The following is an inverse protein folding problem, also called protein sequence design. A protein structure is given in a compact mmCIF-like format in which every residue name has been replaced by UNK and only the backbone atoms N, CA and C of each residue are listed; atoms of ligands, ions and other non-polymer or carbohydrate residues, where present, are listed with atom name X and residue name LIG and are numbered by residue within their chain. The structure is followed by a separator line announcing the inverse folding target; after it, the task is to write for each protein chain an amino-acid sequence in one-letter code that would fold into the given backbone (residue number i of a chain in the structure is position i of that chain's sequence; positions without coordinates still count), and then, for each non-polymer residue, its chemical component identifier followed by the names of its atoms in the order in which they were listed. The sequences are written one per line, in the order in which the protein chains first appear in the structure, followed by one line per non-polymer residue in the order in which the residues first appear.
data_IF_831372939622
#
_entry.id   IF_831372939622
#
_cell.length_a   1.000
_cell.length_b   1.000
_cell.length_c   1.000
_cell.angle_alpha   90.00
_cell.angle_beta   90.00
_cell.angle_gamma   90.00
#
_symmetry.space_group_name_H-M   'P 1'
#
loop_
_entity.id
_entity.type
_entity.pdbx_description
1 polymer ?
#
# COMPACT_ATOMS: atom_id res chain seq x y z
N UNK A 1 3.18 1.42 6.02
CA UNK A 1 1.48 1.09 5.92
C UNK A 1 0.59 1.91 6.08
N UNK A 2 1.55 2.76 6.88
CA UNK A 2 0.81 4.36 7.48
C UNK A 2 0.00 5.00 6.63
N UNK A 3 0.47 4.87 4.94
CA UNK A 3 -0.27 5.46 4.05
C UNK A 3 -1.39 4.91 3.40
N UNK A 4 -2.13 3.56 3.52
CA UNK A 4 -3.04 3.28 4.16
C UNK A 4 -4.62 3.06 4.95
N UNK A 5 -3.75 4.18 5.43
CA UNK A 5 -4.78 4.74 6.99
C UNK A 5 -5.35 6.08 6.49
N UNK A 6 -7.03 5.96 6.60
CA UNK A 6 -7.53 7.57 6.56
C UNK A 6 -8.42 7.29 8.21
N UNK A 7 -7.44 8.58 8.79
CA UNK A 7 -7.99 8.48 10.37
C UNK A 7 -9.16 9.56 10.32
N UNK A 8 -9.95 10.07 9.46
CA UNK A 8 -10.42 10.81 9.32
C UNK A 8 -12.38 10.19 8.62
N UNK A 9 -11.77 8.48 8.62
CA UNK A 9 -12.76 8.15 7.66
C UNK A 9 -14.16 7.70 8.90
N UNK A 10 -15.41 7.55 8.15
CA UNK A 10 -16.38 7.11 9.36
C UNK A 10 -16.40 5.62 9.58
N UNK A 11 -15.52 5.22 9.28
CA UNK A 11 -15.15 3.49 9.02
C UNK A 11 -13.81 3.23 9.89
N UNK A 12 -14.08 2.84 11.33
CA UNK A 12 -13.14 2.47 12.24
C UNK A 12 -11.91 1.65 11.88
N UNK A 13 -12.08 0.54 11.06
CA UNK A 13 -11.15 -0.31 10.09
C UNK A 13 -10.44 0.34 9.19
N UNK A 14 -10.82 1.37 8.66
CA UNK A 14 -9.68 2.24 8.30
C UNK A 14 -8.92 3.68 8.99
N UNK A 15 -8.99 3.52 10.10
CA UNK A 15 -8.60 4.59 10.82
C UNK A 15 -7.41 4.55 11.61
N UNK A 16 -6.92 2.82 11.18
CA UNK A 16 -5.73 2.49 12.11
C UNK A 16 -5.15 1.62 11.38
N UNK A 17 -4.28 0.92 12.05
CA UNK A 17 -3.16 -0.66 11.79
C UNK A 17 -3.97 -1.56 12.57
N UNK A 18 -4.24 -2.66 11.66
CA UNK A 18 -4.75 -3.92 12.21
C UNK A 18 -3.15 -4.63 12.75
N UNK A 19 -3.24 -5.18 13.63
CA UNK A 19 -2.33 -6.39 13.99
C UNK A 19 -2.61 -7.64 14.20
N UNK A 20 -2.74 -8.49 13.67
CA UNK A 20 -3.34 -10.20 13.21
C UNK A 20 -2.79 -11.11 13.26
N UNK A 21 -2.63 -12.23 14.16
CA UNK A 21 -1.46 -13.12 14.12
C UNK A 21 -0.01 -12.44 13.38
N UNK A 22 0.49 -13.22 12.78
CA UNK A 22 1.75 -12.45 12.30
C UNK A 22 1.63 -11.12 11.16
N UNK A 23 0.81 -10.71 10.52
CA UNK A 23 0.30 -9.54 9.77
C UNK A 23 0.24 -8.20 10.23
N UNK A 24 0.94 -7.04 10.18
CA UNK A 24 0.50 -5.65 10.26
C UNK A 24 0.00 -5.08 8.80
N UNK A 25 -1.07 -4.59 9.01
CA UNK A 25 -1.91 -4.37 8.19
C UNK A 25 -2.87 -3.14 8.26
N UNK A 26 -3.07 -2.39 6.95
CA UNK A 26 -3.85 -0.94 7.14
C UNK A 26 -4.69 -0.86 5.63
N UNK A 27 -6.08 -0.94 5.80
CA UNK A 27 -6.23 -0.53 4.59
C UNK A 27 -7.30 0.85 4.62
N UNK A 28 -7.46 1.33 3.28
CA UNK A 28 -8.48 2.50 3.44
C UNK A 28 -9.14 2.04 1.74
N UNK A 29 -10.48 1.91 1.71
CA UNK A 29 -11.20 2.21 0.40
C UNK A 29 -10.50 1.91 -0.57
N UNK A 30 -9.38 2.32 -1.50
CA UNK A 30 -8.69 2.20 -2.74
C UNK A 30 -7.47 1.87 -2.43
N UNK A 31 -6.54 1.33 -1.75
CA UNK A 31 -5.44 0.77 -1.00
C UNK A 31 -4.95 -0.13 0.12
N UNK A 32 -4.35 -0.82 0.12
CA UNK A 32 -3.66 -1.63 1.32
C UNK A 32 -2.06 -1.79 1.42
N UNK A 33 -1.72 -2.05 2.71
CA UNK A 33 -0.80 -1.87 2.88
C UNK A 33 -0.44 -3.28 3.65
N UNK A 34 0.41 -4.36 3.59
CA UNK A 34 0.93 -5.42 4.05
C UNK A 34 2.30 -5.58 5.00
N UNK A 35 2.31 -5.86 6.28
CA UNK A 35 4.11 -6.05 6.95
C UNK A 35 3.85 -7.58 7.50
N UNK A 36 4.82 -8.59 6.57
CA UNK A 36 4.51 -10.08 8.16
C UNK A 36 5.34 -10.06 8.75
N UNK A 37 5.77 -10.01 9.93
CA UNK A 37 6.15 -10.14 10.82
C UNK A 37 6.45 -11.80 11.56
N UNK A 38 7.50 -12.34 11.64
CA UNK A 38 7.26 -13.93 11.56
C UNK A 38 7.50 -14.07 13.01
N UNK A 39 8.23 -12.86 13.83
CA UNK A 39 8.19 -12.91 15.61
C UNK A 39 7.08 -12.43 16.03
N UNK A 40 6.20 -11.88 15.39
CA UNK A 40 4.67 -11.32 15.64
C UNK A 40 3.94 -12.64 15.73
N UNK A 41 3.12 -12.91 16.84
CA UNK A 41 2.29 -14.09 17.44
C UNK A 41 0.77 -12.87 17.84
N UNK A 42 -0.14 -12.74 17.46
CA UNK A 42 -1.58 -11.85 17.88
C UNK A 42 -2.08 -12.73 17.96
N UNK A 43 -3.16 -13.35 19.25
CA UNK A 43 -3.98 -14.02 19.02
C UNK A 43 -5.37 -13.01 19.03
N UNK A 44 -4.87 -12.35 19.99
CA UNK A 44 -6.04 -11.08 20.00
C UNK A 44 -6.28 -10.05 18.73
N UNK A 45 -6.98 -10.28 17.82
CA UNK A 45 -6.69 -9.14 16.91
C UNK A 45 -7.10 -7.24 17.18
N UNK A 46 -6.20 -6.54 17.17
CA UNK A 46 -6.52 -5.21 17.88
C UNK A 46 -5.87 -4.24 16.62
N UNK A 47 -6.55 -2.98 16.61
CA UNK A 47 -6.50 -1.72 15.21
C UNK A 47 -5.71 -0.61 16.53
N UNK A 48 -4.59 -0.07 15.92
CA UNK A 48 -4.47 1.56 17.06
C UNK A 48 -4.20 2.66 15.71
N UNK A 49 -4.51 3.30 16.11
CA UNK A 49 -4.11 5.09 15.67
C UNK A 49 -2.45 4.63 14.97
N UNK A 50 -2.08 5.63 14.33
CA UNK A 50 -0.88 5.88 13.43
C UNK A 50 -0.24 6.61 14.40
N UNK A 51 -0.51 7.76 15.37
CA UNK A 51 0.09 8.40 16.26
C UNK A 51 1.09 7.34 17.39
N UNK A 52 0.09 6.45 17.86
CA UNK A 52 0.85 4.86 18.62
C UNK A 52 1.93 4.24 17.69
N UNK A 53 1.85 4.69 16.49
CA UNK A 53 3.42 3.73 15.36
C UNK A 53 4.13 4.51 15.18
N UNK A 54 3.83 5.87 15.33
CA UNK A 54 5.13 6.99 15.33
C UNK A 54 5.75 7.12 16.55
N UNK A 55 5.03 7.16 17.62
CA UNK A 55 6.18 6.89 19.11
C UNK A 55 6.60 6.09 18.91
N UNK A 56 6.40 4.43 18.02
CA UNK A 56 7.29 3.26 18.45
C UNK A 56 8.51 3.65 17.57
N UNK A 57 7.93 4.11 16.73
CA UNK A 57 9.09 3.85 15.53
C UNK A 57 10.03 4.64 16.36
N UNK A 58 9.86 6.03 16.76
CA UNK A 58 10.37 7.10 17.06
C UNK A 58 11.38 6.82 18.45
N UNK A 59 10.61 5.47 19.42
CA UNK A 59 11.88 4.80 20.29
C UNK A 59 12.67 3.89 20.05
N UNK A 60 12.82 3.95 18.50
CA UNK A 60 13.46 3.03 18.32
C UNK A 60 12.70 1.11 18.45
N UNK A 61 12.12 0.62 18.63
CA UNK A 61 11.29 -0.53 19.24
C UNK A 61 11.69 -1.20 18.09
N UNK A 62 12.39 -2.49 18.97
CA UNK A 62 12.95 -3.20 18.21
C UNK A 62 12.29 -4.41 20.03
N UNK A 63 12.21 -5.36 19.38
CA UNK A 63 12.17 -6.55 20.40
C UNK A 63 10.85 -5.98 21.28
N UNK A 64 9.51 -5.64 21.56
CA UNK A 64 8.56 -5.22 21.97
C UNK A 64 7.59 -6.00 22.44
N UNK A 65 7.35 -6.60 23.36
CA UNK A 65 6.47 -7.59 24.08
C UNK A 65 5.07 -6.51 23.51
N UNK A 66 3.88 -7.32 23.48
CA UNK A 66 2.88 -7.16 23.43
C UNK A 66 1.24 -7.54 24.42
N UNK A 67 1.13 -6.68 24.90
CA UNK A 67 -0.41 -7.28 25.90
C UNK A 67 -1.39 -6.68 25.45
N UNK A 68 -2.69 -7.12 25.35
CA UNK A 68 -3.59 -6.77 24.85
C UNK A 68 -4.90 -6.64 25.69
N UNK A 69 -5.49 -5.52 25.87
CA UNK A 69 -6.60 -5.41 26.86
C UNK A 69 -7.84 -4.66 25.81
N UNK A 70 -9.06 -5.12 26.89
CA UNK A 70 -10.07 -4.41 25.84
C UNK A 70 -10.14 -3.08 25.31
N UNK A 71 -9.80 -1.76 26.18
CA UNK A 71 -9.71 -0.74 25.24
C UNK A 71 -8.09 -0.50 25.15
N UNK A 72 -7.17 -1.01 25.70
CA UNK A 72 -5.71 -0.86 25.55
C UNK A 72 -4.98 -1.60 25.06
N UNK A 73 -4.11 -1.24 24.49
CA UNK A 73 -2.69 -2.28 23.96
C UNK A 73 -1.26 -1.45 24.49
N UNK A 74 -0.53 -2.57 25.21
CA UNK A 74 0.94 -2.11 25.94
C UNK A 74 1.93 -2.46 24.91
N UNK A 75 3.01 -1.73 24.78
CA UNK A 75 3.58 -2.16 23.66
C UNK A 75 5.31 -1.56 24.65
N UNK A 76 5.94 -2.87 25.04
CA UNK A 76 7.13 -2.64 26.11
C UNK A 76 8.15 -3.64 25.78
N UNK A 77 9.38 -2.79 26.60
CA UNK A 77 10.55 -3.72 26.78
C UNK A 77 11.48 -2.76 27.84
N UNK A 78 12.39 -3.77 27.56
CA UNK A 78 13.52 -3.35 28.78
C UNK A 78 13.54 -1.50 29.56
N UNK A 79 13.30 -1.05 27.95
CA UNK A 79 13.45 0.44 28.42
C UNK A 79 12.30 1.28 27.77
N UNK A 80 11.18 1.15 27.61
CA UNK A 80 10.21 1.68 26.94
C UNK A 80 9.17 1.19 27.59
N UNK A 81 7.93 1.80 27.80
CA UNK A 81 6.56 1.32 27.54
C UNK A 81 5.89 2.37 27.13
N UNK A 82 4.80 1.94 26.33
CA UNK A 82 4.10 2.88 25.29
C UNK A 82 2.53 1.90 25.49
N UNK A 83 1.55 2.85 26.33
CA UNK A 83 0.26 2.48 26.35
C UNK A 83 -0.89 2.88 25.20
N UNK A 84 -1.28 2.24 24.15
CA UNK A 84 -1.90 2.73 23.65
C UNK A 84 -3.41 2.42 23.35
N UNK A 85 -4.28 3.42 22.95
CA UNK A 85 -6.24 3.37 23.12
C UNK A 85 -6.17 2.32 21.73
N UNK A 86 -6.93 1.29 22.06
CA UNK A 86 -7.76 0.18 20.73
C UNK A 86 -8.53 1.16 19.97
N UNK A 87 -8.97 1.60 18.73
CA UNK A 87 -9.71 1.57 17.94
C UNK A 87 -10.79 0.68 17.87
N UNK A 88 -12.17 0.88 18.43
CA UNK A 88 -12.89 0.08 19.07
C UNK A 88 -14.21 -0.27 18.17
N UNK A 89 -15.34 -1.11 17.77
CA UNK A 89 -15.82 -1.04 16.95
C UNK A 89 -15.74 -1.64 15.57
N UNK A 90 -13.85 -2.09 15.90
CA UNK A 90 -13.91 -2.43 14.02
C UNK A 90 -14.28 -3.73 13.56
N UNK A 91 -14.76 -3.57 12.00
CA UNK A 91 -15.45 -4.59 11.43
C UNK A 91 -14.21 -5.55 10.96
N UNK A 92 -14.41 -6.73 11.48
CA UNK A 92 -13.59 -8.08 11.35
C UNK A 92 -13.39 -7.97 10.16
N UNK A 93 -11.90 -8.35 9.67
CA UNK A 93 -11.68 -8.49 8.03
C UNK A 93 -10.70 -9.46 8.38
N UNK A 94 -10.10 -10.30 7.32
CA UNK A 94 -9.23 -11.17 7.11
C UNK A 94 -8.39 -10.40 6.39
N UNK A 95 -6.95 -10.66 5.98
CA UNK A 95 -5.83 -10.74 5.07
C UNK A 95 -5.99 -11.05 3.82
N UNK A 96 -6.34 -12.34 4.61
CA UNK A 96 -7.05 -13.42 3.02
C UNK A 96 -7.91 -13.03 2.14
N UNK A 97 -8.75 -11.92 2.73
CA UNK A 97 -10.02 -11.44 2.04
C UNK A 97 -9.67 -9.99 1.39
N UNK A 98 -8.87 -9.62 1.53
CA UNK A 98 -8.21 -8.22 0.68
C UNK A 98 -7.10 -8.68 -0.25
N UNK A 99 -6.05 -9.48 0.23
CA UNK A 99 -5.25 -9.51 -0.98
C UNK A 99 -5.54 -10.72 -1.80
N UNK A 100 -5.39 -10.79 -2.92
CA UNK A 100 -5.49 -11.20 -4.18
C UNK A 100 -4.88 -12.29 -4.26
N UNK A 101 -5.14 -13.81 -4.22
CA UNK A 101 -4.82 -15.57 -4.12
C UNK A 101 -4.59 -15.66 -5.60
N UNK A 102 -4.97 -14.85 -6.39
CA UNK A 102 -4.71 -15.74 -8.00
C UNK A 102 -4.41 -14.34 -8.53
N UNK A 103 -3.68 -14.77 -9.49
CA UNK A 103 -3.46 -13.54 -10.68
C UNK A 103 -2.91 -14.59 -12.07
N UNK A 104 -2.97 -13.48 -13.14
CA UNK A 104 -3.04 -14.33 -14.88
C UNK A 104 -1.49 -13.57 -15.10
N UNK A 105 -1.20 -12.50 -13.88
CA UNK A 105 0.35 -12.30 -14.89
C UNK A 105 0.95 -11.63 -13.76
N UNK A 106 2.55 -11.64 -13.74
CA UNK A 106 3.40 -11.47 -12.49
C UNK A 106 4.90 -11.28 -13.39
N UNK A 107 5.31 -9.61 -12.99
CA UNK A 107 6.59 -9.31 -13.01
C UNK A 107 7.28 -8.53 -12.45
N UNK A 108 8.63 -8.47 -12.74
CA UNK A 108 9.16 -7.60 -11.45
C UNK A 108 9.68 -6.00 -12.54
N UNK A 109 9.60 -5.27 -11.29
CA UNK A 109 10.48 -4.19 -11.65
C UNK A 109 11.69 -3.78 -10.53
N UNK A 110 12.30 -2.53 -11.20
CA UNK A 110 13.41 -1.83 -10.04
C UNK A 110 13.17 -0.61 -9.58
N UNK A 111 12.46 -0.92 -8.61
CA UNK A 111 11.54 0.00 -7.40
C UNK A 111 11.75 1.78 -7.63
N UNK A 112 13.37 1.99 -7.78
CA UNK A 112 13.77 3.15 -7.89
C UNK A 112 13.49 3.75 -9.25
N UNK A 113 13.50 3.07 -10.45
CA UNK A 113 13.47 3.68 -11.59
C UNK A 113 12.21 3.39 -12.03
N UNK A 114 10.87 2.94 -11.34
CA UNK A 114 8.90 3.10 -11.29
C UNK A 114 9.29 4.18 -10.21
N UNK A 115 9.25 4.29 -9.06
CA UNK A 115 9.33 5.74 -8.18
C UNK A 115 9.98 7.05 -8.76
N UNK A 116 10.82 6.98 -9.87
CA UNK A 116 11.45 8.15 -10.42
C UNK A 116 10.75 8.77 -11.86
N UNK A 117 10.47 7.33 -12.28
CA UNK A 117 9.19 7.53 -13.48
C UNK A 117 7.34 8.09 -13.06
N UNK A 118 7.30 7.75 -11.88
CA UNK A 118 5.70 8.55 -11.02
C UNK A 118 5.99 9.99 -11.08
N UNK A 119 7.59 10.17 -10.17
CA UNK A 119 7.75 11.59 -9.77
C UNK A 119 7.67 12.61 -10.69
N UNK A 120 8.69 11.74 -12.09
CA UNK A 120 8.52 12.82 -13.09
C UNK A 120 6.83 13.08 -13.43
N UNK A 121 5.94 11.84 -13.59
CA UNK A 121 4.80 12.18 -14.22
C UNK A 121 3.64 13.33 -13.65
N UNK A 122 4.07 12.80 -12.14
CA UNK A 122 3.18 13.66 -11.40
C UNK A 122 4.15 14.95 -10.82
N UNK A 123 5.18 15.77 -11.41
CA UNK A 123 5.62 17.06 -11.74
C UNK A 123 5.04 17.42 -12.69
N UNK A 124 4.43 16.95 -13.91
CA UNK A 124 3.66 17.43 -15.20
C UNK A 124 1.87 17.82 -14.76
N UNK A 125 2.16 17.63 -13.34
CA UNK A 125 0.16 17.69 -13.57
C UNK A 125 0.44 18.70 -12.38
N UNK A 126 -1.01 19.44 -12.65
CA UNK A 126 -1.54 20.34 -11.38
C UNK A 126 -1.99 19.67 -10.49
N UNK A 127 -1.93 20.77 -9.23
CA UNK A 127 -2.55 19.69 -7.73
C UNK A 127 -4.18 19.50 -8.11
N UNK A 128 -4.74 19.98 -9.15
CA UNK A 128 -6.59 20.13 -8.79
C UNK A 128 -6.70 18.97 -9.91
N UNK A 129 -5.36 18.56 -10.56
CA UNK A 129 -5.55 17.48 -11.64
C UNK A 129 -5.62 15.88 -11.07
N UNK A 130 -6.26 14.85 -11.85
CA UNK A 130 -6.55 13.59 -11.04
C UNK A 130 -4.99 12.82 -11.82
N UNK A 131 -4.38 12.45 -11.22
CA UNK A 131 -2.80 12.03 -12.03
C UNK A 131 -3.13 10.26 -11.90
N UNK A 132 -4.35 10.00 -13.04
CA UNK A 132 -4.40 8.78 -13.42
C UNK A 132 -3.18 8.54 -14.74
N UNK A 133 -2.81 6.87 -14.62
CA UNK A 133 -1.67 6.54 -15.69
C UNK A 133 -1.90 5.71 -16.03
N UNK A 134 -2.02 5.50 -17.02
CA UNK A 134 -2.17 4.23 -18.01
C UNK A 134 -0.74 3.12 -18.07
N UNK A 135 -0.95 2.11 -17.81
CA UNK A 135 0.05 0.94 -17.47
C UNK A 135 0.15 0.29 -19.05
N UNK A 136 1.07 0.12 -19.85
CA UNK A 136 1.12 -0.87 -21.06
C UNK A 136 2.71 -1.57 -20.87
N UNK A 137 2.63 -2.80 -20.67
CA UNK A 137 4.45 -2.88 -20.98
C UNK A 137 5.36 -2.03 -20.93
N UNK A 138 5.54 -1.67 -19.79
CA UNK A 138 6.67 -0.92 -19.11
C UNK A 138 6.25 0.53 -19.53
N UNK A 139 5.56 0.77 -19.93
CA UNK A 139 5.23 2.40 -20.61
C UNK A 139 3.91 3.00 -19.68
N UNK A 140 4.33 3.98 -18.91
CA UNK A 140 3.78 4.68 -17.84
C UNK A 140 3.21 6.00 -19.27
N UNK A 141 1.72 6.26 -19.35
CA UNK A 141 1.19 7.50 -19.96
C UNK A 141 0.43 7.60 -18.72
N UNK A 142 0.31 9.22 -18.99
CA UNK A 142 0.11 10.16 -18.11
C UNK A 142 -0.25 11.43 -19.14
N UNK A 143 -2.20 11.47 -19.13
CA UNK A 143 -2.82 12.82 -20.14
C UNK A 143 -3.44 13.83 -18.68
N UNK A 144 -2.24 15.36 -18.76
CA UNK A 144 -3.06 15.99 -18.55
C UNK A 144 -3.30 17.44 -19.30
N UNK A 145 -4.34 17.96 -18.94
CA UNK A 145 -5.09 19.02 -20.12
C UNK A 145 -5.16 18.22 -21.94
N UNK A 146 -3.99 19.57 -22.51
CA UNK A 146 -3.92 18.83 -23.84
C UNK A 146 -2.47 17.95 -24.30
N UNK A 147 -1.63 18.10 -23.19
CA UNK A 147 -0.47 17.06 -22.94
C UNK A 147 -0.39 15.39 -22.83
N UNK A 148 0.23 15.40 -23.54
CA UNK A 148 0.63 14.03 -22.97
C UNK A 148 1.91 13.35 -22.58
N UNK A 149 2.24 12.79 -21.54
CA UNK A 149 3.55 12.53 -20.50
C UNK A 149 3.67 11.55 -20.76
N UNK A 150 5.01 10.24 -20.95
CA UNK A 150 5.22 9.10 -21.14
C UNK A 150 6.38 9.20 -20.05
N UNK A 151 6.22 8.03 -19.97
CA UNK A 151 7.96 7.09 -19.01
C UNK A 151 8.08 6.36 -19.12
N UNK A 152 9.15 5.46 -19.42
CA UNK A 152 9.53 3.71 -19.83
C UNK A 152 10.22 3.33 -18.23
N UNK A 153 9.62 2.04 -17.72
CA UNK A 153 10.14 1.40 -17.00
C UNK A 153 10.45 -0.15 -17.45
N UNK A 154 11.26 -0.60 -17.21
CA UNK A 154 12.10 -1.96 -17.50
C UNK A 154 11.52 -2.78 -16.31
N UNK A 155 10.90 -4.05 -16.80
CA UNK A 155 10.13 -5.09 -16.77
C UNK A 155 10.49 -6.53 -17.40
N UNK A 156 10.56 -7.39 -16.35
CA UNK A 156 10.93 -8.64 -16.02
C UNK A 156 10.52 -9.66 -17.22
N UNK A 157 9.21 -9.21 -17.75
CA UNK A 157 8.65 -10.09 -18.48
C UNK A 157 7.12 -8.95 -19.09
N UNK A 158 7.06 -9.81 -20.16
CA UNK A 158 6.04 -8.67 -21.31
C UNK A 158 4.66 -8.99 -20.57
N UNK A 159 3.96 -7.72 -20.43
CA UNK A 159 2.72 -7.23 -19.88
C UNK A 159 1.46 -7.02 -20.95
N UNK A 160 0.24 -8.51 -21.15
CA UNK A 160 -0.92 -8.21 -22.44
C UNK A 160 -1.64 -7.03 -21.31
N UNK A 161 -1.77 -6.72 -20.32
CA UNK A 161 -2.71 -6.27 -19.10
C UNK A 161 -2.60 -5.16 -19.66
N UNK A 162 -3.05 -4.26 -19.86
CA UNK A 162 -3.15 -2.57 -19.95
C UNK A 162 -4.59 -1.83 -18.56
N UNK A 163 -3.83 -1.43 -17.68
CA UNK A 163 -4.53 -0.83 -16.58
C UNK A 163 -4.45 0.39 -16.17
N UNK A 164 -4.92 1.08 -15.79
CA UNK A 164 -4.69 2.55 -14.81
C UNK A 164 -5.25 2.43 -13.50
N UNK A 165 -3.79 3.38 -12.99
CA UNK A 165 -4.11 3.68 -11.43
C UNK A 165 -3.96 5.15 -11.00
N UNK A 166 -3.80 5.71 -9.94
CA UNK A 166 -3.69 6.75 -9.63
C UNK A 166 -2.22 7.03 -9.06
N UNK A 167 -1.43 7.58 -9.80
CA UNK A 167 0.30 7.96 -9.48
C UNK A 167 0.59 7.93 -8.02
N UNK A 168 -0.28 8.89 -7.37
CA UNK A 168 0.01 9.25 -6.26
C UNK A 168 -0.14 7.89 -5.18
N UNK A 169 -1.25 7.86 -5.30
CA UNK A 169 -1.45 6.10 -4.29
C UNK A 169 -0.40 4.91 -5.45
N UNK A 170 -0.05 4.67 -6.18
CA UNK A 170 1.41 3.95 -6.41
C UNK A 170 2.81 4.41 -5.89
N UNK A 171 2.77 5.96 -5.61
CA UNK A 171 3.72 6.06 -5.28
C UNK A 171 3.79 5.87 -3.87
N UNK A 172 3.25 6.06 -3.16
CA UNK A 172 2.99 5.94 -1.72
C UNK A 172 3.20 4.57 -1.37
N UNK A 173 2.50 3.51 -2.43
CA UNK A 173 2.66 2.00 -2.25
C UNK A 173 4.39 1.42 -2.41
N UNK A 174 4.92 1.95 -2.97
CA UNK A 174 6.14 2.00 -3.05
C UNK A 174 6.99 2.21 -2.63
N UNK A 175 6.95 3.18 -1.60
CA UNK A 175 7.71 3.99 -0.24
C UNK A 175 7.53 2.82 0.72
N UNK A 176 6.65 2.01 1.14
CA UNK A 176 6.57 0.71 1.46
C UNK A 176 7.74 -0.23 1.80
N UNK A 177 8.15 -0.17 -0.12
CA UNK A 177 9.47 -1.04 0.07
C UNK A 177 10.50 -0.45 -0.09
N UNK A 178 10.84 0.56 0.83
CA UNK A 178 12.51 1.31 0.48
C UNK A 178 13.44 0.77 1.17
N UNK A 179 13.48 -0.23 1.28
CA UNK A 179 14.42 -1.05 1.58
C UNK A 179 14.82 -2.64 0.42
N UNK A 180 13.80 -2.19 -0.58
CA UNK A 180 14.32 -3.56 -1.82
C UNK A 180 14.13 -2.60 -2.86
N UNK A 181 15.26 -3.47 -3.57
CA UNK A 181 15.35 -3.00 -5.16
C UNK A 181 14.34 -3.08 -6.00
N UNK A 182 13.97 -4.68 -6.00
CA UNK A 182 12.88 -5.35 -6.87
C UNK A 182 11.97 -5.26 -6.22
N UNK A 183 10.41 -5.23 -6.90
CA UNK A 183 8.94 -5.04 -6.60
C UNK A 183 8.78 -6.21 -7.36
N UNK A 184 7.79 -7.40 -7.22
CA UNK A 184 6.93 -7.80 -8.08
C UNK A 184 5.46 -7.49 -8.24
N UNK A 185 5.29 -7.26 -9.16
CA UNK A 185 3.94 -6.94 -9.57
C UNK A 185 2.89 -8.06 -10.01
N UNK A 186 1.38 -7.86 -9.42
CA UNK A 186 0.52 -9.39 -9.72
C UNK A 186 -0.48 -9.00 -10.08
N UNK A 187 -0.96 -9.13 -11.10
CA UNK A 187 -2.06 -8.42 -11.87
C UNK A 187 -3.14 -9.61 -12.22
N UNK A 188 -4.60 -9.73 -11.76
CA UNK A 188 -6.04 -10.38 -12.41
C UNK A 188 -6.31 -9.90 -13.36
N UNK A 189 -6.25 -8.85 -14.04
CA UNK A 189 -7.51 -8.16 -14.89
C UNK A 189 -6.88 -6.87 -15.21
N UNK A 190 -7.44 -6.20 -16.33
CA UNK A 190 -7.50 -4.36 -16.13
C UNK A 190 -8.23 -3.64 -14.78
N UNK A 191 -8.84 -4.29 -14.56
CA UNK A 191 -10.27 -3.67 -13.56
C UNK A 191 -9.65 -4.60 -11.78
N UNK A 192 -8.72 -5.12 -12.22
CA UNK A 192 -8.35 -6.38 -10.88
C UNK A 192 -7.38 -5.44 -10.03
N UNK A 193 -7.51 -5.55 -8.50
CA UNK A 193 -7.16 -5.05 -7.73
C UNK A 193 -5.15 -5.64 -7.89
N UNK A 194 -3.92 -4.68 -8.29
CA UNK A 194 -2.76 -4.26 -8.23
C UNK A 194 -2.25 -4.93 -7.19
N UNK A 195 -1.47 -6.17 -6.56
CA UNK A 195 -0.74 -6.60 -6.17
C UNK A 195 0.86 -6.32 -6.03
N UNK A 196 1.27 -5.70 -5.07
CA UNK A 196 2.55 -5.29 -4.81
C UNK A 196 3.64 -6.15 -3.67
N UNK A 197 3.99 -6.52 -4.36
CA UNK A 197 5.32 -7.76 -3.54
C UNK A 197 6.66 -7.27 -3.67
N UNK A 198 7.33 -7.12 -2.21
CA UNK A 198 8.40 -7.48 -1.86
C UNK A 198 9.01 -7.95 -0.93
N UNK A 199 9.85 -8.84 -0.47
CA UNK A 199 10.43 -9.36 0.98
C UNK A 199 9.00 -9.88 1.87
N UNK A 200 9.35 -9.51 2.93
CA UNK A 200 7.85 -9.54 4.05
C UNK A 200 7.02 -8.56 3.99
N UNK A 201 6.57 -7.64 2.75
CA UNK A 201 5.95 -6.84 2.68
C UNK A 201 4.43 -6.85 1.07
N UNK A 202 3.98 -6.28 1.25
CA UNK A 202 3.03 -6.07 0.00
C UNK A 202 2.17 -4.87 0.36
N UNK A 203 1.71 -4.39 -0.75
CA UNK A 203 0.81 -3.55 -1.45
C UNK A 203 -0.10 -3.89 -1.91
N UNK A 204 -1.52 -3.05 -1.95
CA UNK A 204 -2.45 -2.85 -3.06
C UNK A 204 -3.05 -2.03 -3.12
N UNK A 205 -2.87 -1.56 -4.63
CA UNK A 205 -3.72 -0.25 -4.96
C UNK A 205 -4.59 -0.81 -5.88
N UNK A 206 -6.03 -0.06 -6.05
CA UNK A 206 -7.31 -0.59 -6.74
C UNK A 206 -6.91 0.24 -7.98
N UNK A 207 -7.35 -0.44 -9.36
CA UNK A 207 -6.99 0.28 -10.62
C UNK A 207 -8.41 1.47 -10.65
N UNK A 208 -8.13 1.95 -11.69
CA UNK A 208 -8.97 3.28 -12.13
C UNK A 208 -9.36 3.34 -13.43
N UNK A 209 -10.45 3.57 -13.48
CA UNK A 209 -11.30 3.32 -15.09
C UNK A 209 -10.55 4.57 -15.80
N UNK A 210 -9.87 4.45 -16.69
CA UNK A 210 -9.43 5.26 -18.18
C UNK A 210 -10.71 5.59 -18.43
N UNK A 211 -10.89 6.92 -19.12
CA UNK A 211 -11.26 7.27 -20.00
C UNK A 211 -10.96 6.50 -21.40
N UNK A 212 -12.38 6.60 -22.64
CA UNK A 212 -11.89 6.53 -23.81
C UNK A 212 -10.60 7.11 -24.74
N UNK A 213 -10.32 8.38 -23.86
CA UNK A 213 -9.28 9.73 -24.35
C UNK A 213 -7.71 8.70 -24.13
N UNK A 214 -7.96 8.14 -22.87
CA UNK A 214 -6.69 7.44 -22.22
C UNK A 214 -6.66 6.24 -22.52
N UNK A 215 -7.71 5.61 -22.93
CA UNK A 215 -7.28 4.24 -23.91
C UNK A 215 -6.41 4.09 -25.24
N UNK A 216 -6.81 4.84 -25.60
CA UNK A 216 -6.25 5.34 -27.09
C UNK A 216 -4.93 6.19 -27.57
N UNK A 217 -4.41 6.41 -26.31
CA UNK A 217 -2.39 6.90 -26.09
C UNK A 217 -1.92 5.83 -25.63
#
# INVERSE_FOLDING_TARGET
IKYAVDSRNARPEYQGVLFQHKHIWAVEGRRAGCCDDRGLDVETPFTVGVPALEQLKAFGAADMQISVADEWVLFQNEHVRLLAKRIQNVTPMTYESVVPQKWNEEFCFHRKDFVQALKYLLACVGKADKPYVRFENGLLTLRAKDCLYRAAVSISAESSIIFGFDARFMLDALTQFEKQDLVTMRLTSPLGAILLVAGNSSAIVLPVRLKEEQKAA
#
